data_IF_106804962251
#
_entry.id   IF_106804962251
#
_cell.length_a   1.000
_cell.length_b   1.000
_cell.length_c   1.000
_cell.angle_alpha   90.00
_cell.angle_beta   90.00
_cell.angle_gamma   90.00
#
_symmetry.space_group_name_H-M   'P 1'
#
loop_
_entity.id
_entity.type
_entity.pdbx_description
1 polymer ?
#
# COMPACT_ATOMS: atom_id res chain seq x y z
N UNK A 1 13.68 -9.99 19.82
CA UNK A 1 14.16 -9.13 19.08
C UNK A 1 13.01 -9.93 17.31
N UNK A 2 12.03 -8.79 16.92
CA UNK A 2 11.33 -9.08 15.64
C UNK A 2 12.98 -9.41 14.29
N UNK A 3 12.12 -10.79 13.79
CA UNK A 3 13.11 -10.36 12.07
C UNK A 3 12.01 -10.82 10.97
N UNK A 4 12.06 -9.63 9.93
CA UNK A 4 10.92 -9.48 9.10
C UNK A 4 11.52 -10.27 7.95
N UNK A 5 11.12 -11.34 7.38
CA UNK A 5 11.55 -11.45 5.87
C UNK A 5 10.19 -11.09 5.22
N UNK A 6 10.85 -10.35 3.94
CA UNK A 6 9.95 -9.52 3.07
C UNK A 6 9.58 -10.43 2.29
N UNK A 7 8.56 -10.74 1.73
CA UNK A 7 7.89 -11.36 0.36
C UNK A 7 7.15 -10.45 -0.67
N UNK A 8 7.96 -10.09 -1.46
CA UNK A 8 7.22 -9.65 -2.74
C UNK A 8 6.11 -10.36 -3.35
N UNK A 9 5.15 -10.57 -3.04
CA UNK A 9 3.75 -11.43 -3.59
C UNK A 9 3.85 -11.29 -5.17
N UNK A 10 4.63 -10.45 -6.23
CA UNK A 10 4.44 -10.50 -7.66
C UNK A 10 5.63 -11.88 -8.38
N UNK A 11 6.44 -10.70 -7.25
CA UNK A 11 8.09 -11.83 -7.95
C UNK A 11 8.26 -13.32 -7.14
N UNK A 12 8.01 -13.43 -6.04
CA UNK A 12 7.38 -14.96 -5.38
C UNK A 12 6.58 -15.33 -6.82
N UNK A 13 5.21 -15.01 -6.70
CA UNK A 13 4.47 -15.77 -7.69
C UNK A 13 5.04 -16.59 -8.69
N UNK A 14 5.67 -15.05 -9.54
CA UNK A 14 6.25 -15.59 -11.20
C UNK A 14 7.20 -16.56 -11.10
N UNK A 15 8.35 -16.50 -10.01
CA UNK A 15 9.31 -17.76 -9.80
C UNK A 15 8.29 -19.42 -9.17
N UNK A 16 7.40 -19.10 -8.95
CA UNK A 16 6.61 -19.91 -7.95
C UNK A 16 5.81 -20.98 -9.50
N UNK A 17 5.53 -19.81 -10.02
CA UNK A 17 4.53 -20.33 -11.06
C UNK A 17 5.54 -20.87 -12.28
N UNK A 18 6.65 -20.42 -12.61
CA UNK A 18 7.56 -21.16 -12.94
C UNK A 18 8.22 -22.53 -12.81
N UNK A 19 8.23 -23.01 -11.20
CA UNK A 19 8.35 -24.00 -10.70
C UNK A 19 7.34 -25.15 -10.91
N UNK A 20 6.37 -24.74 -11.06
CA UNK A 20 4.88 -25.46 -10.94
C UNK A 20 4.25 -25.87 -12.18
N UNK A 21 4.88 -24.46 -12.88
CA UNK A 21 4.48 -25.29 -14.48
C UNK A 21 2.91 -24.45 -14.69
N UNK A 22 2.12 -23.84 -13.49
CA UNK A 22 0.89 -23.61 -13.58
C UNK A 22 1.13 -22.25 -12.63
N UNK A 23 -0.44 -21.14 -12.80
CA UNK A 23 -0.27 -20.56 -11.82
C UNK A 23 -0.54 -20.22 -10.26
N UNK A 24 0.66 -19.56 -9.74
CA UNK A 24 0.62 -20.05 -8.33
C UNK A 24 -0.11 -19.24 -7.51
N UNK A 25 -0.49 -19.48 -6.27
CA UNK A 25 -1.88 -18.52 -5.54
C UNK A 25 -0.85 -18.51 -3.65
N UNK A 26 -1.63 -17.78 -3.15
CA UNK A 26 -1.06 -17.76 -1.98
C UNK A 26 -0.90 -19.19 -0.91
N UNK A 27 -2.05 -20.23 -1.70
CA UNK A 27 -1.76 -21.61 -0.89
C UNK A 27 -0.79 -22.45 -1.64
N UNK A 28 0.00 -22.05 -2.03
CA UNK A 28 1.67 -22.40 -2.34
C UNK A 28 2.36 -22.32 -1.86
N UNK A 29 2.69 -21.32 -0.99
CA UNK A 29 3.41 -20.72 0.05
C UNK A 29 3.37 -22.12 1.21
N UNK A 30 3.92 -23.27 1.53
CA UNK A 30 3.65 -24.06 1.88
C UNK A 30 4.59 -24.13 3.49
N UNK A 31 4.42 -25.37 4.27
CA UNK A 31 5.01 -25.20 5.46
C UNK A 31 6.54 -25.59 5.42
N UNK A 32 6.56 -25.94 3.80
CA UNK A 32 8.52 -25.92 3.75
C UNK A 32 9.11 -25.17 3.78
N UNK A 33 8.29 -23.61 3.26
CA UNK A 33 8.75 -22.51 2.93
C UNK A 33 8.89 -21.53 4.22
N UNK A 34 7.91 -21.92 4.78
CA UNK A 34 7.43 -21.53 6.07
C UNK A 34 8.41 -21.99 7.20
N UNK A 35 8.66 -22.64 7.61
CA UNK A 35 9.44 -23.89 8.34
C UNK A 35 10.91 -23.56 8.49
N UNK A 36 11.27 -22.93 6.96
CA UNK A 36 12.73 -22.57 6.42
C UNK A 36 12.93 -21.24 7.11
N UNK A 37 11.72 -20.50 6.83
CA UNK A 37 12.12 -18.86 7.41
C UNK A 37 12.10 -19.23 9.26
N UNK A 38 11.28 -20.09 9.54
CA UNK A 38 11.36 -20.22 11.38
C UNK A 38 12.89 -20.63 11.46
N UNK A 39 13.54 -21.52 10.62
CA UNK A 39 14.64 -22.17 11.12
C UNK A 39 16.22 -21.38 10.86
N UNK A 40 15.68 -20.10 9.83
CA UNK A 40 16.85 -18.86 9.93
C UNK A 40 16.33 -18.00 10.59
N UNK A 41 15.46 -17.77 12.12
CA UNK A 41 15.56 -16.93 12.76
C UNK A 41 14.08 -15.87 12.29
N UNK A 42 13.81 -15.88 11.42
CA UNK A 42 12.76 -15.24 11.22
C UNK A 42 11.56 -15.03 11.74
N UNK A 43 10.60 -14.38 12.77
CA UNK A 43 9.80 -14.19 13.66
C UNK A 43 8.43 -13.71 12.66
N UNK A 44 8.44 -12.54 11.54
CA UNK A 44 7.29 -12.13 10.73
C UNK A 44 8.01 -12.38 9.75
N UNK A 45 6.51 -12.83 8.96
CA UNK A 45 6.57 -12.93 7.21
C UNK A 45 5.76 -11.77 6.83
N UNK A 46 6.69 -10.38 6.18
CA UNK A 46 6.12 -9.66 5.27
C UNK A 46 5.46 -9.98 4.43
N UNK A 47 4.28 -10.18 3.72
CA UNK A 47 3.56 -9.67 2.13
C UNK A 47 3.45 -8.78 1.75
N UNK A 48 4.89 -8.54 0.92
CA UNK A 48 4.34 -6.67 0.06
C UNK A 48 3.91 -7.38 -1.30
N UNK A 49 2.71 -5.95 -1.16
CA UNK A 49 2.15 -5.90 -2.43
C UNK A 49 0.84 -6.61 -2.80
N UNK A 50 0.75 -7.48 -1.95
CA UNK A 50 -0.57 -8.02 -2.37
C UNK A 50 -2.09 -7.53 -2.70
N UNK A 51 -2.04 -6.48 -1.99
CA UNK A 51 -3.55 -5.28 -2.10
C UNK A 51 -3.90 -5.59 -4.08
N UNK A 52 -5.21 -5.17 -4.52
CA UNK A 52 -5.81 -5.28 -5.40
C UNK A 52 -5.14 -3.48 -5.84
N UNK A 53 -4.52 -3.65 -6.77
CA UNK A 53 -4.73 -1.94 -7.82
C UNK A 53 -5.87 -2.22 -8.63
N UNK A 54 -5.92 -0.96 -9.37
CA UNK A 54 -6.94 -1.00 -10.11
C UNK A 54 -6.44 -1.09 -11.63
N UNK A 55 -7.01 -0.70 -12.71
CA UNK A 55 -6.50 -0.92 -13.87
C UNK A 55 -6.37 0.57 -14.44
N UNK A 56 -6.34 1.85 -13.81
CA UNK A 56 -5.87 3.25 -14.24
C UNK A 56 -4.30 3.09 -14.02
N UNK A 57 -4.60 2.28 -12.59
CA UNK A 57 -2.58 2.27 -12.18
C UNK A 57 -2.42 1.31 -13.35
N UNK A 58 -2.45 0.50 -13.22
CA UNK A 58 -1.56 -0.11 -14.04
C UNK A 58 -1.69 0.92 -15.76
N UNK A 59 -2.66 1.15 -16.40
CA UNK A 59 -2.52 2.13 -17.27
C UNK A 59 -1.62 3.14 -17.29
N UNK A 60 -1.64 3.63 -15.78
CA UNK A 60 -0.90 4.55 -15.78
C UNK A 60 1.01 4.16 -16.50
N UNK A 61 1.08 2.90 -15.53
CA UNK A 61 2.53 2.53 -15.82
C UNK A 61 2.49 1.76 -16.75
N UNK A 62 1.94 1.39 -18.01
CA UNK A 62 2.27 1.33 -19.51
C UNK A 62 2.49 2.90 -20.16
N UNK A 63 1.64 3.55 -19.75
CA UNK A 63 2.12 4.53 -20.60
C UNK A 63 2.96 5.34 -20.10
N UNK A 64 4.22 5.10 -19.28
CA UNK A 64 5.10 5.62 -18.31
C UNK A 64 6.36 5.49 -19.24
N UNK A 65 6.54 6.57 -20.52
CA UNK A 65 8.30 6.11 -20.88
C UNK A 65 8.99 6.17 -20.30
N UNK A 66 9.55 7.20 -19.23
CA UNK A 66 10.42 6.90 -17.77
C UNK A 66 10.94 5.19 -17.17
N UNK A 67 9.58 4.95 -16.59
CA UNK A 67 9.22 3.25 -16.31
C UNK A 67 9.88 2.60 -17.32
N UNK A 68 9.88 2.48 -18.70
CA UNK A 68 9.91 1.99 -19.61
C UNK A 68 11.15 1.33 -20.04
N UNK A 69 11.93 2.92 -19.67
CA UNK A 69 13.31 2.85 -19.83
C UNK A 69 14.41 2.74 -19.01
N UNK A 70 13.66 2.47 -17.68
CA UNK A 70 14.53 1.93 -16.59
C UNK A 70 14.29 0.63 -16.89
N UNK A 71 12.87 -0.28 -16.67
CA UNK A 71 12.72 -1.36 -16.72
C UNK A 71 13.71 -2.44 -18.11
N UNK A 72 13.22 -1.55 -19.48
CA UNK A 72 14.71 -2.03 -20.47
C UNK A 72 16.53 -1.87 -20.05
N UNK A 73 16.17 -1.07 -19.37
CA UNK A 73 17.55 -1.05 -18.74
C UNK A 73 18.65 -2.91 -17.71
N UNK A 74 17.40 -2.98 -17.38
CA UNK A 74 17.48 -4.09 -16.39
C UNK A 74 16.83 -5.50 -16.50
N UNK A 75 15.91 -5.04 -17.31
CA UNK A 75 14.91 -6.49 -17.87
C UNK A 75 15.00 -6.11 -19.23
N UNK A 76 15.78 -6.49 -20.69
CA UNK A 76 15.69 -5.58 -21.79
C UNK A 76 14.21 -6.54 -22.31
N UNK A 77 13.95 -8.16 -22.00
CA UNK A 77 12.62 -8.81 -23.19
C UNK A 77 11.57 -8.55 -21.90
N UNK A 78 11.37 -7.35 -21.31
CA UNK A 78 9.81 -7.32 -20.86
C UNK A 78 9.38 -6.93 -21.28
N UNK A 79 7.97 -7.52 -21.04
CA UNK A 79 6.68 -7.00 -21.78
C UNK A 79 5.76 -6.31 -21.16
N UNK A 80 4.86 -6.07 -21.89
CA UNK A 80 3.64 -5.27 -21.28
C UNK A 80 2.87 -6.05 -19.94
N UNK A 81 2.96 -7.39 -19.76
CA UNK A 81 2.61 -8.51 -18.73
C UNK A 81 3.26 -8.18 -17.24
N UNK A 82 5.10 -8.16 -17.58
CA UNK A 82 5.82 -7.45 -16.76
C UNK A 82 5.11 -5.87 -15.75
N UNK A 83 4.17 -5.65 -16.18
CA UNK A 83 4.31 -4.39 -15.77
C UNK A 83 2.62 -4.15 -14.95
N UNK A 84 2.82 -3.92 -13.56
CA UNK A 84 1.30 -4.40 -12.97
C UNK A 84 1.26 -3.42 -12.51
N UNK A 85 1.64 -1.76 -12.65
CA UNK A 85 1.50 -0.66 -11.74
C UNK A 85 2.28 -0.80 -10.67
N UNK A 86 2.04 0.04 -9.57
CA UNK A 86 2.58 0.60 -8.35
C UNK A 86 1.86 -0.20 -6.98
N UNK A 87 2.28 -0.99 -6.11
CA UNK A 87 1.51 -1.99 -5.19
C UNK A 87 1.27 -1.16 -4.51
N UNK A 88 1.87 -0.26 -4.01
CA UNK A 88 1.01 1.06 -2.57
C UNK A 88 0.26 1.95 -3.32
N UNK A 89 0.53 1.84 -4.74
CA UNK A 89 -1.02 2.59 -5.29
C UNK A 89 -2.22 2.02 -5.32
N UNK A 90 -3.12 1.41 -3.59
CA UNK A 90 -3.74 0.43 -3.45
C UNK A 90 -5.08 1.29 -4.04
N UNK A 91 -6.04 -0.05 -4.72
CA UNK A 91 -7.30 0.54 -5.45
C UNK A 91 -8.51 -0.45 -4.30
N UNK A 92 -8.00 -1.02 -3.80
CA UNK A 92 -9.06 -2.12 -2.45
C UNK A 92 -7.80 -2.73 -1.23
N UNK A 93 -8.30 -2.51 -0.32
CA UNK A 93 -7.95 -3.73 0.48
C UNK A 93 -8.45 -5.05 0.38
N UNK A 94 -8.67 -5.62 -0.70
CA UNK A 94 -8.51 -6.80 -1.34
C UNK A 94 -7.37 -7.67 -1.68
N UNK A 95 -7.30 -9.13 -1.76
CA UNK A 95 -6.46 -9.80 -2.00
C UNK A 95 -6.36 -9.59 -3.73
N UNK A 96 -5.44 -9.31 -4.37
CA UNK A 96 -5.24 -9.77 -6.02
C UNK A 96 -5.65 -11.06 -5.63
N UNK A 97 -7.19 -11.56 -7.26
CA UNK A 97 -7.45 -12.92 -7.87
C UNK A 97 -6.32 -13.52 -8.05
N UNK A 98 -5.27 -13.02 -8.78
CA UNK A 98 -4.05 -13.90 -8.80
C UNK A 98 -3.47 -14.58 -7.93
N UNK A 99 -4.00 -13.93 -6.82
CA UNK A 99 -2.89 -14.54 -5.34
C UNK A 99 -3.60 -15.63 -4.72
N UNK A 100 -4.81 -15.75 -5.09
CA UNK A 100 -6.13 -16.46 -4.28
C UNK A 100 -7.02 -15.79 -3.56
N UNK A 101 -7.60 -14.75 -3.83
CA UNK A 101 -7.85 -13.61 -3.07
C UNK A 101 -8.10 -13.41 -1.48
N UNK A 102 -9.06 -13.27 -0.73
CA UNK A 102 -9.23 -12.80 0.41
C UNK A 102 -8.86 -14.65 1.28
N UNK A 103 -9.44 -15.69 1.40
CA UNK A 103 -9.65 -16.92 1.71
C UNK A 103 -7.96 -17.57 1.55
N UNK A 104 -7.67 -17.37 0.51
CA UNK A 104 -6.00 -17.61 0.34
C UNK A 104 -5.05 -17.10 1.21
N UNK A 105 -5.46 -15.90 1.75
CA UNK A 105 -4.71 -15.02 2.82
C UNK A 105 -4.92 -15.83 4.06
N UNK A 106 -6.12 -15.99 4.63
CA UNK A 106 -6.29 -16.44 5.53
C UNK A 106 -5.97 -18.01 5.87
N UNK A 107 -6.13 -18.82 4.81
CA UNK A 107 -5.24 -19.85 5.04
C UNK A 107 -3.52 -19.52 4.89
N UNK A 108 -3.20 -18.47 4.29
CA UNK A 108 -2.03 -18.11 4.45
C UNK A 108 -1.52 -17.79 6.19
N UNK A 109 -2.41 -17.12 6.34
CA UNK A 109 -2.08 -17.02 7.95
C UNK A 109 -2.50 -18.13 8.89
N UNK A 110 -3.22 -18.31 8.93
CA UNK A 110 -2.75 -19.70 9.83
C UNK A 110 -2.05 -20.42 9.34
N UNK A 111 -1.63 -20.62 8.47
CA UNK A 111 -0.26 -21.86 8.20
C UNK A 111 1.14 -21.17 8.86
N UNK A 112 1.07 -19.80 8.74
CA UNK A 112 2.24 -19.15 9.07
C UNK A 112 2.28 -19.33 10.80
N UNK A 113 0.87 -18.73 11.49
CA UNK A 113 0.81 -18.99 12.80
C UNK A 113 1.64 -20.27 13.39
N UNK A 114 1.13 -21.53 12.36
CA UNK A 114 1.07 -22.74 13.06
C UNK A 114 2.75 -23.09 12.71
N UNK A 115 3.53 -22.63 11.57
CA UNK A 115 5.01 -22.89 11.94
C UNK A 115 5.75 -21.45 12.41
N UNK A 116 5.03 -20.51 13.54
CA UNK A 116 5.74 -19.83 14.68
C UNK A 116 6.00 -18.38 13.85
N UNK A 117 5.30 -17.92 12.58
CA UNK A 117 5.39 -16.73 12.09
C UNK A 117 3.95 -15.95 12.68
N UNK A 118 4.67 -14.46 12.91
CA UNK A 118 3.43 -13.70 12.38
C UNK A 118 2.84 -13.28 10.91
N UNK A 119 2.07 -12.46 10.79
CA UNK A 119 1.78 -11.96 9.27
C UNK A 119 1.94 -10.58 9.44
N UNK A 120 2.47 -9.90 8.76
CA UNK A 120 2.72 -8.13 8.53
C UNK A 120 2.12 -7.91 7.08
N UNK A 121 0.91 -7.10 6.86
CA UNK A 121 0.58 -6.95 5.47
C UNK A 121 0.77 -5.07 5.56
N UNK A 122 0.70 -5.11 4.34
CA UNK A 122 0.77 -2.42 3.81
C UNK A 122 -0.41 -2.33 4.14
N UNK A 123 0.08 -0.98 4.93
CA UNK A 123 -1.36 -0.28 4.79
C UNK A 123 -0.64 1.20 4.36
N UNK A 124 -0.92 1.85 2.96
CA UNK A 124 -0.48 3.24 2.87
C UNK A 124 -1.62 3.89 3.25
N UNK A 125 -1.73 4.77 4.23
CA UNK A 125 -2.72 5.69 4.67
C UNK A 125 -2.75 6.82 4.04
N UNK A 126 -1.57 7.72 3.54
CA UNK A 126 -1.52 9.03 3.10
C UNK A 126 -2.19 9.08 1.81
N UNK A 127 -2.34 8.30 1.24
CA UNK A 127 -2.60 8.03 -0.15
C UNK A 127 -3.63 6.76 -0.33
N UNK A 128 -4.57 7.03 -1.70
CA UNK A 128 -5.10 5.70 -2.40
C UNK A 128 -4.80 5.75 -3.75
N UNK A 129 -4.97 4.53 -4.56
CA UNK A 129 -4.56 4.25 -6.07
C UNK A 129 -5.85 5.45 -6.77
N UNK A 130 -5.72 5.55 -7.95
CA UNK A 130 -6.54 6.08 -8.81
C UNK A 130 -7.97 5.86 -8.85
N UNK A 131 -8.06 4.29 -9.03
CA UNK A 131 -9.32 3.58 -9.03
C UNK A 131 -9.79 3.10 -7.84
N UNK A 132 -9.49 3.93 -6.36
CA UNK A 132 -10.19 3.85 -5.00
C UNK A 132 -11.26 4.42 -5.66
N UNK A 133 -12.93 3.96 -4.83
CA UNK A 133 -13.92 4.44 -5.09
C UNK A 133 -14.28 6.06 -4.80
N UNK A 134 -13.62 6.64 -3.69
CA UNK A 134 -13.77 7.74 -3.36
C UNK A 134 -13.60 8.51 -4.42
N UNK A 135 -12.94 8.18 -5.22
CA UNK A 135 -12.62 9.65 -6.49
C UNK A 135 -14.10 9.97 -6.99
N UNK A 136 -15.00 8.60 -6.85
CA UNK A 136 -16.65 9.43 -7.25
C UNK A 136 -17.62 9.24 -5.95
N UNK A 137 -17.14 8.11 -5.16
CA UNK A 137 -18.35 8.27 -4.04
C UNK A 137 -18.18 9.35 -2.89
N UNK A 138 -16.74 10.09 -2.55
CA UNK A 138 -16.11 10.48 -1.72
C UNK A 138 -15.52 11.18 -1.73
N UNK A 139 -15.70 12.21 -2.87
CA UNK A 139 -14.40 13.16 -3.44
C UNK A 139 -13.46 13.72 -2.45
N UNK A 140 -14.80 14.49 -1.34
CA UNK A 140 -14.30 15.70 0.12
C UNK A 140 -13.61 14.47 0.98
N UNK A 141 -12.98 13.44 0.55
CA UNK A 141 -11.99 12.69 1.18
C UNK A 141 -10.66 13.20 0.93
N UNK A 142 -10.77 13.72 -0.66
CA UNK A 142 -9.48 13.45 -0.92
C UNK A 142 -9.19 15.29 -1.32
N UNK A 143 -7.75 15.67 -1.58
CA UNK A 143 -7.50 16.96 -1.70
C UNK A 143 -7.72 17.21 -3.10
N UNK A 144 -8.66 18.09 -3.23
CA UNK A 144 -9.06 18.54 -4.42
C UNK A 144 -8.61 19.87 -4.98
N UNK A 145 -8.14 20.16 -6.61
CA UNK A 145 -7.81 21.39 -7.10
C UNK A 145 -8.87 22.24 -8.09
N UNK A 146 -7.91 23.21 -8.69
CA UNK A 146 -8.68 23.95 -9.35
C UNK A 146 -7.85 24.02 -10.74
N UNK A 147 -8.85 24.41 -11.86
CA UNK A 147 -8.40 24.70 -13.11
C UNK A 147 -6.83 24.94 -13.29
N UNK A 148 -6.64 25.94 -12.60
CA UNK A 148 -5.11 26.80 -12.25
C UNK A 148 -4.22 25.68 -12.20
N UNK A 149 -4.69 24.84 -10.88
CA UNK A 149 -3.27 23.95 -10.33
C UNK A 149 -3.00 22.85 -11.79
N UNK A 150 -4.22 22.47 -12.18
CA UNK A 150 -3.39 21.44 -13.22
C UNK A 150 -2.91 22.43 -14.07
N UNK A 151 -2.90 23.25 -14.41
CA UNK A 151 -2.40 24.30 -15.61
C UNK A 151 -1.10 24.02 -15.42
N UNK A 152 -0.94 24.71 -13.52
CA UNK A 152 0.48 25.36 -13.44
C UNK A 152 1.53 24.04 -13.18
N UNK A 153 0.76 22.72 -12.86
CA UNK A 153 1.20 21.73 -12.15
C UNK A 153 0.43 20.38 -12.65
N UNK A 154 0.63 20.11 -14.22
CA UNK A 154 -0.19 18.73 -14.52
C UNK A 154 0.41 17.70 -14.31
N UNK A 155 1.90 17.80 -13.80
CA UNK A 155 2.07 16.37 -12.98
C UNK A 155 2.16 15.93 -11.86
N UNK A 156 1.33 17.33 -10.79
CA UNK A 156 0.50 17.14 -9.58
C UNK A 156 -0.89 16.86 -9.24
N UNK A 157 -1.70 16.98 -10.46
CA UNK A 157 -3.32 16.78 -10.52
C UNK A 157 -3.61 16.02 -11.62
N UNK A 158 -4.40 15.40 -11.29
CA UNK A 158 -5.54 14.65 -12.23
C UNK A 158 -7.09 15.35 -12.16
N UNK A 159 -7.24 14.89 -13.52
CA UNK A 159 -9.01 15.05 -13.53
C UNK A 159 -9.33 13.85 -13.85
N UNK A 160 -10.16 13.30 -13.09
CA UNK A 160 -11.23 12.25 -12.62
C UNK A 160 -12.79 12.16 -12.32
N UNK A 161 -13.51 11.63 -12.38
CA UNK A 161 -15.16 11.89 -12.66
C UNK A 161 -15.36 13.44 -13.10
N UNK A 162 -14.88 14.71 -13.16
CA UNK A 162 -15.49 15.51 -13.46
C UNK A 162 -14.77 16.52 -12.13
N UNK A 163 -13.91 16.02 -11.23
CA UNK A 163 -13.30 16.66 -10.09
C UNK A 163 -11.71 16.45 -10.75
N UNK A 164 -11.05 17.73 -9.94
CA UNK A 164 -9.46 17.69 -10.41
C UNK A 164 -9.34 17.44 -8.63
N UNK A 165 -8.15 16.40 -8.58
CA UNK A 165 -7.42 15.78 -7.33
C UNK A 165 -5.92 16.15 -7.40
N UNK A 166 -5.97 16.46 -6.44
CA UNK A 166 -4.15 16.03 -6.52
C UNK A 166 -3.74 14.68 -5.99
N UNK A 167 -2.28 14.44 -6.82
CA UNK A 167 -1.59 13.31 -6.47
C UNK A 167 -0.65 13.57 -5.04
N UNK A 168 -0.70 11.88 -4.33
CA UNK A 168 -0.06 11.61 -3.44
C UNK A 168 1.41 12.26 -3.55
N UNK A 169 1.48 12.78 -2.36
CA UNK A 169 3.31 13.41 -2.42
C UNK A 169 3.77 13.38 -1.47
N UNK A 170 5.19 13.66 -1.26
CA UNK A 170 6.45 13.77 -0.19
C UNK A 170 6.91 15.26 -0.12
N UNK A 171 6.67 16.18 0.57
CA UNK A 171 7.46 17.57 0.50
C UNK A 171 8.59 17.66 -0.49
N UNK A 172 9.51 16.64 -0.76
CA UNK A 172 11.06 16.68 -1.64
C UNK A 172 10.94 16.03 -2.57
N UNK A 173 10.10 15.50 -3.36
CA UNK A 173 10.26 14.73 -4.78
C UNK A 173 9.05 14.95 -5.47
N UNK A 174 8.78 14.55 -6.58
CA UNK A 174 7.37 15.23 -7.67
C UNK A 174 6.07 13.94 -7.05
N UNK A 175 5.06 13.93 -7.36
CA UNK A 175 4.17 13.72 -6.96
C UNK A 175 3.81 12.31 -7.90
N UNK A 176 3.30 11.24 -6.87
CA UNK A 176 3.16 10.02 -7.75
C UNK A 176 1.88 10.34 -8.25
N UNK A 177 1.83 10.04 -9.63
CA UNK A 177 0.82 10.16 -10.67
C UNK A 177 -0.05 9.26 -10.84
N UNK A 178 0.05 7.99 -9.77
CA UNK A 178 -1.00 6.98 -10.31
C UNK A 178 -1.24 6.90 -8.60
N UNK A 179 -1.23 7.92 -7.78
CA UNK A 179 -2.37 7.82 -7.04
C UNK A 179 -3.09 9.28 -6.34
N UNK A 180 -4.02 9.60 -5.60
CA UNK A 180 -4.83 10.68 -5.00
C UNK A 180 -4.65 10.80 -3.71
N UNK A 181 -4.05 11.94 -3.15
CA UNK A 181 -4.07 12.46 -1.77
C UNK A 181 -4.92 12.51 -1.02
N UNK A 182 -5.29 11.40 0.40
CA UNK A 182 -6.13 12.02 1.14
C UNK A 182 -6.10 12.96 1.85
N UNK A 183 -7.22 13.84 1.95
CA UNK A 183 -7.24 14.94 2.84
C UNK A 183 -7.29 14.82 4.49
N UNK A 184 -6.40 15.02 4.86
CA UNK A 184 -6.40 15.23 6.54
C UNK A 184 -6.84 15.90 7.20
N UNK A 185 -6.98 17.19 6.45
CA UNK A 185 -8.15 18.12 7.21
C UNK A 185 -9.43 17.74 7.63
N UNK A 186 -9.78 16.41 6.83
CA UNK A 186 -11.04 16.22 7.03
C UNK A 186 -11.31 14.73 7.65
N UNK A 187 -11.65 15.45 9.08
CA UNK A 187 -11.97 14.40 10.07
C UNK A 187 -12.70 13.45 9.41
N UNK A 188 -14.07 13.14 8.76
CA UNK A 188 -14.58 12.26 8.10
C UNK A 188 -13.44 11.09 7.22
N UNK A 189 -12.87 11.93 6.67
CA UNK A 189 -11.68 11.11 6.07
C UNK A 189 -10.90 10.47 6.80
N UNK A 190 -10.09 10.91 7.76
CA UNK A 190 -9.53 10.35 8.93
C UNK A 190 -9.87 9.21 9.47
N UNK A 191 -11.39 9.18 9.73
CA UNK A 191 -12.18 7.98 10.50
C UNK A 191 -12.25 7.20 9.73
N UNK A 192 -12.53 6.79 8.01
CA UNK A 192 -12.77 6.51 7.28
C UNK A 192 -11.15 5.44 6.88
N UNK A 193 -10.34 6.27 7.40
CA UNK A 193 -8.75 5.47 6.95
C UNK A 193 -8.73 4.63 8.14
N UNK A 194 -9.08 5.21 9.48
CA UNK A 194 -9.26 4.06 10.75
C UNK A 194 -10.20 3.20 10.14
N UNK A 195 -11.16 2.82 10.06
CA UNK A 195 -11.45 1.94 9.67
C UNK A 195 -11.16 0.95 8.39
N UNK A 196 -10.53 1.24 7.52
CA UNK A 196 -9.43 0.56 6.90
C UNK A 196 -8.51 -0.05 7.64
N UNK A 197 -7.87 0.77 8.67
CA UNK A 197 -6.98 -0.05 9.54
C UNK A 197 -7.46 -1.06 10.21
N UNK A 198 -8.14 -0.76 10.81
CA UNK A 198 -9.06 -2.03 11.54
C UNK A 198 -9.60 -2.91 10.36
N UNK A 199 -9.87 -2.67 9.33
CA UNK A 199 -10.07 -4.06 8.00
C UNK A 199 -9.10 -5.11 8.01
N UNK A 200 -7.49 -3.98 7.50
CA UNK A 200 -6.82 -5.11 7.26
C UNK A 200 -5.85 -5.59 8.89
N UNK A 201 -5.84 -5.03 9.52
CA UNK A 201 -5.66 -5.57 11.25
C UNK A 201 -6.24 -6.71 11.43
N UNK A 202 -8.00 -6.85 10.80
CA UNK A 202 -8.91 -8.17 11.41
C UNK A 202 -7.63 -9.48 10.54
N UNK A 203 -7.09 -9.24 9.96
CA UNK A 203 -6.64 -10.08 8.51
C UNK A 203 -4.85 -10.43 8.87
N UNK A 204 -4.43 -9.91 9.57
CA UNK A 204 -3.22 -9.71 9.67
C UNK A 204 -2.59 -9.64 11.60
N UNK A 205 -1.40 -10.00 11.33
CA UNK A 205 -0.90 -9.43 13.30
C UNK A 205 -0.40 -8.43 13.18
N UNK A 206 0.45 -7.46 12.32
CA UNK A 206 0.75 -6.38 12.10
C UNK A 206 0.59 -5.54 10.85
N UNK A 207 0.59 -4.03 10.56
CA UNK A 207 0.47 -3.15 9.69
C UNK A 207 1.81 -2.69 9.73
N UNK A 208 2.49 -2.81 8.15
CA UNK A 208 3.26 -1.61 7.69
C UNK A 208 3.12 -0.75 6.95
N UNK A 209 3.31 0.64 7.75
CA UNK A 209 2.49 2.05 7.52
C UNK A 209 3.36 2.13 6.46
N UNK A 210 2.77 2.94 5.68
CA UNK A 210 3.93 3.35 4.47
C UNK A 210 4.30 5.05 5.23
N UNK A 211 5.48 5.24 4.62
CA UNK A 211 5.52 6.48 4.75
C UNK A 211 4.90 7.35 5.73
N UNK A 212 4.92 6.62 7.43
CA UNK A 212 4.12 7.45 8.14
C UNK A 212 4.18 8.39 8.09
N UNK A 213 5.62 8.93 8.30
CA UNK A 213 5.88 10.43 8.98
C UNK A 213 5.07 11.58 7.96
N UNK A 214 4.39 11.20 6.89
CA UNK A 214 3.91 12.17 5.89
C UNK A 214 2.77 12.61 6.76
N UNK A 215 2.04 11.76 7.86
CA UNK A 215 1.03 12.22 8.35
C UNK A 215 1.28 12.84 10.11
N UNK A 216 2.50 13.17 9.58
CA UNK A 216 2.82 14.29 11.21
C UNK A 216 2.39 15.60 10.48
N UNK A 217 1.77 15.96 12.15
CA UNK A 217 0.85 17.36 11.47
C UNK A 217 1.93 18.62 10.90
N UNK A 218 3.16 18.78 11.64
CA UNK A 218 4.00 19.70 10.66
C UNK A 218 4.39 19.51 8.86
N UNK A 219 4.55 17.82 9.09
CA UNK A 219 5.23 17.48 7.84
C UNK A 219 3.80 17.80 6.84
N UNK A 220 2.42 16.76 7.45
CA UNK A 220 1.40 17.65 6.56
C UNK A 220 1.35 19.10 6.27
N UNK A 221 1.31 20.05 6.95
CA UNK A 221 1.32 21.53 6.90
C UNK A 221 2.43 21.90 5.73
N UNK A 222 3.64 21.27 5.92
CA UNK A 222 4.65 21.31 5.04
C UNK A 222 3.98 21.21 3.88
N UNK A 223 3.80 20.22 3.64
CA UNK A 223 3.26 19.68 1.72
C UNK A 223 1.98 20.03 1.31
N UNK A 224 0.96 20.41 2.51
CA UNK A 224 -0.11 20.85 1.70
C UNK A 224 -0.85 22.30 2.28
N UNK A 225 -0.12 23.06 3.00
CA UNK A 225 -0.63 24.07 3.42
C UNK A 225 -2.45 23.75 4.54
N UNK A 226 -2.28 22.32 4.80
CA UNK A 226 -3.54 22.38 5.78
C UNK A 226 -3.09 21.83 7.35
N UNK A 227 -3.93 22.16 8.31
CA UNK A 227 -3.63 21.75 9.58
C UNK A 227 -4.11 20.73 9.79
N UNK A 228 -3.86 19.86 9.82
CA UNK A 228 -4.58 18.31 10.86
C UNK A 228 -4.13 18.35 12.47
N UNK A 229 -5.44 17.33 12.89
CA UNK A 229 -5.00 16.43 14.30
C UNK A 229 -4.10 15.40 14.11
N UNK A 230 -3.83 15.10 15.43
CA UNK A 230 -2.79 13.99 15.42
C UNK A 230 -3.33 12.40 14.83
N UNK A 231 -2.97 12.06 13.71
CA UNK A 231 -3.86 10.92 12.94
C UNK A 231 -3.40 9.50 13.91
N UNK A 232 -2.21 9.20 13.97
CA UNK A 232 -1.64 8.00 14.64
C UNK A 232 -1.94 7.59 15.95
N UNK A 233 -2.09 8.61 16.82
CA UNK A 233 -2.54 8.07 17.92
C UNK A 233 -3.87 7.47 18.26
N UNK A 234 -4.78 8.26 16.96
CA UNK A 234 -6.27 7.81 17.31
C UNK A 234 -6.30 6.46 16.22
N UNK A 235 -5.96 6.38 15.18
CA UNK A 235 -5.60 5.20 14.29
C UNK A 235 -4.90 3.58 15.50
N UNK A 236 -3.65 3.67 16.28
CA UNK A 236 -3.33 3.03 16.72
C UNK A 236 -4.19 2.40 17.57
N UNK A 237 -4.71 3.18 18.49
CA UNK A 237 -5.74 2.82 19.74
C UNK A 237 -6.98 2.50 19.37
N UNK A 238 -7.45 2.84 18.19
CA UNK A 238 -8.36 2.06 17.68
C UNK A 238 -8.19 0.50 17.47
N UNK A 239 -7.18 0.30 16.85
CA UNK A 239 -6.98 -0.69 16.29
C UNK A 239 -6.67 -1.52 17.11
N UNK A 240 -5.71 -0.94 18.32
CA UNK A 240 -5.85 -1.84 19.38
C UNK A 240 -6.52 -2.60 20.47
N UNK A 241 -8.10 -1.55 20.54
CA UNK A 241 -9.33 -1.58 21.00
C UNK A 241 -9.68 -3.20 20.35
N UNK A 242 -9.67 -2.87 19.06
CA UNK A 242 -10.28 -3.94 17.89
C UNK A 242 -9.72 -4.86 17.87
N UNK A 243 -8.22 -4.99 18.07
CA UNK A 243 -7.22 -6.18 17.72
C UNK A 243 -6.61 -5.78 18.52
N UNK A 244 -6.63 -6.74 19.87
CA UNK A 244 -5.39 -6.19 20.66
C UNK A 244 -3.69 -6.77 20.20
N UNK A 245 -2.71 -6.61 20.24
CA UNK A 245 -1.72 -6.92 19.79
C UNK A 245 -0.88 -6.48 18.55
N UNK A 246 -2.08 -6.09 17.51
CA UNK A 246 -1.71 -5.63 16.70
C UNK A 246 -0.05 -4.74 16.56
N UNK A 247 1.06 -4.90 15.73
CA UNK A 247 2.43 -4.25 15.73
C UNK A 247 1.70 -3.63 14.50
N UNK A 248 2.35 -2.03 14.73
CA UNK A 248 2.80 -1.20 14.08
C UNK A 248 3.90 -1.03 13.39
N UNK A 249 4.93 -1.15 12.50
CA UNK A 249 5.83 -1.02 11.86
C UNK A 249 6.31 0.52 10.89
N UNK A 250 6.54 1.42 10.98
CA UNK A 250 6.33 2.51 10.72
C UNK A 250 7.26 2.71 9.67
N UNK A 251 7.52 2.95 8.43
CA UNK A 251 8.09 3.50 7.60
C UNK A 251 8.97 4.90 7.83
N UNK A 252 9.93 5.48 8.19
CA UNK A 252 10.14 6.86 8.20
C UNK A 252 11.17 7.45 8.04
N UNK A 253 11.39 8.47 8.18
CA UNK A 253 12.79 9.04 7.09
C UNK A 253 12.81 10.60 7.62
N UNK A 254 14.04 11.12 7.18
CA UNK A 254 14.01 12.80 7.58
C UNK A 254 14.40 12.56 9.47
N UNK A 255 14.71 11.88 10.48
CA UNK A 255 15.03 12.53 11.56
C UNK A 255 13.42 12.14 12.59
N UNK A 256 12.38 11.37 11.28
CA UNK A 256 11.05 11.88 12.43
C UNK A 256 10.94 10.63 13.01
N UNK A 257 12.01 9.65 13.16
CA UNK A 257 11.76 7.86 14.06
C UNK A 257 11.47 8.72 15.44
N UNK A 258 11.79 9.81 15.97
CA UNK A 258 11.16 9.50 17.60
C UNK A 258 9.76 10.23 17.20
N UNK A 259 9.22 10.67 16.86
CA UNK A 259 7.62 11.47 16.91
C UNK A 259 6.46 10.58 16.67
#
# INVERSE_FOLDING_TARGET
MHQVYELNARTWRSERTQELGRPATLDDLDFGFLDHLVENGFTWLYLFGAWTNGPLVRAHALADAALHRQLHNVLPDFTADDISGEPLSIGHYTIKEELGSDPALEALRERARASGLSLLLDFAPNHVGLDHPWASAHPEFLIQGMEEDIRRQPGSFIRLHGTIFAHGRDPNFPAWRDTLQIDYSNREAQDAVIAMANDVASRCDGLRCEEAMLLLPDVFRGTWHRDIEPFWRRCTDAVRVAHPGTLFVAEVYWNKEWE
#
